data_IF_826014454953
#
_entry.id   IF_826014454953
#
_cell.length_a   1.000
_cell.length_b   1.000
_cell.length_c   1.000
_cell.angle_alpha   90.00
_cell.angle_beta   90.00
_cell.angle_gamma   90.00
#
_symmetry.space_group_name_H-M   'P 1'
#
loop_
_entity.id
_entity.type
_entity.pdbx_description
1 polymer ?
#
# COMPACT_ATOMS: atom_id res chain seq x y z
N UNK A 1 -21.00 -38.88 -7.37
CA UNK A 1 -21.41 -37.55 -7.82
C UNK A 1 -20.86 -36.77 -6.79
N UNK A 2 -20.81 -36.95 -5.11
CA UNK A 2 -20.29 -35.85 -4.02
C UNK A 2 -19.08 -36.26 -4.15
N UNK A 3 -17.99 -36.79 -4.54
CA UNK A 3 -16.87 -37.02 -4.55
C UNK A 3 -16.20 -35.87 -5.60
N UNK A 4 -17.24 -36.56 -6.68
CA UNK A 4 -16.91 -35.37 -8.10
C UNK A 4 -16.26 -34.36 -7.88
N UNK A 5 -17.78 -33.29 -6.92
CA UNK A 5 -18.40 -32.33 -7.00
C UNK A 5 -17.51 -31.90 -5.92
N UNK A 6 -16.86 -32.48 -5.01
CA UNK A 6 -15.81 -31.89 -3.78
C UNK A 6 -14.84 -32.02 -4.45
N UNK A 7 -13.78 -32.55 -5.12
CA UNK A 7 -12.92 -32.80 -5.91
C UNK A 7 -12.71 -31.39 -6.31
N UNK A 8 -13.86 -30.63 -7.33
CA UNK A 8 -13.49 -30.11 -8.09
C UNK A 8 -13.85 -28.80 -7.24
N UNK A 9 -14.25 -28.79 -5.93
CA UNK A 9 -14.20 -27.61 -4.97
C UNK A 9 -13.16 -27.21 -4.27
N UNK A 10 -12.04 -28.48 -4.17
CA UNK A 10 -10.44 -28.43 -3.52
C UNK A 10 -10.23 -27.72 -4.30
N UNK A 11 -9.97 -28.40 -5.82
CA UNK A 11 -9.21 -27.93 -6.58
C UNK A 11 -9.54 -26.60 -7.11
N UNK A 12 -10.58 -25.65 -7.00
CA UNK A 12 -10.88 -24.51 -7.30
C UNK A 12 -10.40 -23.77 -6.19
N UNK A 13 -10.49 -24.07 -4.93
CA UNK A 13 -10.17 -23.28 -3.99
C UNK A 13 -8.47 -23.35 -3.30
N UNK A 14 -8.20 -23.95 -4.19
CA UNK A 14 -6.66 -24.52 -3.96
C UNK A 14 -6.01 -23.24 -5.12
N UNK A 15 -6.94 -23.14 -6.28
CA UNK A 15 -5.92 -22.34 -7.13
C UNK A 15 -6.39 -20.90 -6.69
N UNK A 16 -7.54 -20.98 -6.17
CA UNK A 16 -8.10 -19.44 -5.57
C UNK A 16 -6.81 -18.50 -4.71
N UNK A 17 -6.43 -19.74 -3.69
CA UNK A 17 -5.85 -19.18 -2.74
C UNK A 17 -4.38 -19.03 -3.24
N UNK A 18 -3.69 -20.20 -4.29
CA UNK A 18 -2.12 -20.01 -4.99
C UNK A 18 -2.24 -18.30 -5.71
N UNK A 19 -3.58 -18.06 -6.23
CA UNK A 19 -3.81 -16.85 -6.81
C UNK A 19 -3.68 -15.51 -6.07
N UNK A 20 -4.23 -15.77 -5.05
CA UNK A 20 -4.46 -14.59 -3.69
C UNK A 20 -3.07 -14.61 -3.22
N UNK A 21 -2.21 -15.72 -2.88
CA UNK A 21 -0.57 -15.47 -2.53
C UNK A 21 -0.16 -15.13 -3.31
N UNK A 22 0.06 -15.01 -4.61
CA UNK A 22 1.00 -14.72 -5.87
C UNK A 22 0.25 -12.96 -5.91
N UNK A 23 -0.96 -12.94 -6.08
CA UNK A 23 -1.26 -11.32 -6.59
C UNK A 23 -1.09 -10.29 -4.96
N UNK A 24 -1.38 -10.88 -4.09
CA UNK A 24 -1.08 -10.52 -2.58
C UNK A 24 -1.94 -9.40 -2.40
N UNK A 25 -2.03 -9.04 -1.08
CA UNK A 25 -2.88 -8.02 -0.62
C UNK A 25 -2.00 -6.66 -0.65
N UNK A 26 -1.62 -6.61 -1.81
CA UNK A 26 -0.88 -5.55 -1.48
C UNK A 26 -1.97 -4.16 -2.03
N UNK A 27 -0.77 -3.37 -1.63
CA UNK A 27 -1.27 -1.62 -2.28
C UNK A 27 -1.63 -1.98 -4.13
N UNK A 28 -3.06 -0.85 -4.30
CA UNK A 28 -3.34 -1.16 -5.58
C UNK A 28 -2.38 -0.65 -6.53
N UNK A 29 -2.38 -1.49 -7.75
CA UNK A 29 -1.54 -1.25 -8.67
C UNK A 29 -1.89 0.29 -9.53
N UNK A 30 -0.52 1.14 -9.78
CA UNK A 30 -0.94 2.86 -9.99
C UNK A 30 -1.17 3.53 -8.97
N UNK A 31 -1.38 2.91 -7.91
CA UNK A 31 -0.72 4.48 -6.69
C UNK A 31 0.53 4.78 -6.14
N UNK A 32 0.26 5.85 -6.31
CA UNK A 32 1.60 6.79 -6.00
C UNK A 32 1.06 8.07 -4.83
N UNK A 33 2.48 7.90 -4.24
CA UNK A 33 2.38 8.95 -3.08
C UNK A 33 3.32 10.18 -3.00
N UNK A 34 2.84 11.50 -3.04
CA UNK A 34 4.00 12.08 -3.71
C UNK A 34 5.23 12.15 -5.08
N UNK A 35 4.47 11.17 -5.90
CA UNK A 35 5.16 11.20 -6.77
C UNK A 35 5.98 9.65 -6.61
N UNK A 36 6.25 9.12 -5.52
CA UNK A 36 6.85 7.66 -5.20
C UNK A 36 5.49 6.36 -5.25
N UNK A 37 5.56 5.33 -6.77
CA UNK A 37 5.25 4.84 -6.80
C UNK A 37 5.35 3.18 -6.03
N UNK A 38 4.00 3.40 -5.40
CA UNK A 38 4.10 2.06 -4.01
C UNK A 38 2.33 0.86 -4.77
N UNK A 39 2.03 1.24 -5.42
CA UNK A 39 1.17 0.41 -6.29
C UNK A 39 1.47 -1.29 -6.69
N UNK A 40 1.54 -2.06 -6.05
CA UNK A 40 2.08 -4.04 -6.11
C UNK A 40 2.86 -4.11 -5.13
N UNK A 41 3.09 -3.47 -4.38
CA UNK A 41 3.77 -3.71 -3.27
C UNK A 41 3.24 -3.68 -1.97
N UNK A 42 3.41 -4.70 -1.20
CA UNK A 42 2.61 -5.01 0.48
C UNK A 42 2.90 -3.49 1.04
N UNK A 43 2.52 -3.51 1.81
CA UNK A 43 2.27 -2.62 3.27
C UNK A 43 3.50 -2.12 3.40
N UNK A 44 4.00 -3.00 3.75
CA UNK A 44 5.79 -3.26 4.18
C UNK A 44 6.55 -2.27 3.59
N UNK A 45 6.79 -3.48 2.45
CA UNK A 45 7.73 -2.72 1.41
C UNK A 45 7.35 -1.38 0.84
N UNK A 46 6.33 -0.81 1.05
CA UNK A 46 5.63 0.49 0.79
C UNK A 46 6.15 1.39 1.64
N UNK A 47 6.10 0.98 2.85
CA UNK A 47 6.67 2.05 4.02
C UNK A 47 8.02 2.15 3.97
N UNK A 48 8.58 0.95 4.14
CA UNK A 48 10.23 0.80 3.48
C UNK A 48 10.71 1.44 2.61
N UNK A 49 9.84 1.59 1.43
CA UNK A 49 10.27 2.65 0.52
C UNK A 49 10.19 4.45 0.26
N UNK A 50 8.81 4.30 1.35
CA UNK A 50 8.03 5.82 1.48
C UNK A 50 9.20 6.57 2.37
N UNK A 51 9.83 5.93 3.48
CA UNK A 51 10.46 5.97 4.52
C UNK A 51 11.82 6.59 4.10
N UNK A 52 12.56 5.93 2.87
CA UNK A 52 14.00 5.91 2.05
C UNK A 52 13.36 7.12 0.92
N UNK A 53 12.78 7.29 0.41
CA UNK A 53 12.78 8.40 -0.60
C UNK A 53 11.67 9.74 -0.04
N UNK A 54 10.97 9.20 1.18
CA UNK A 54 10.08 10.52 1.74
C UNK A 54 10.91 11.46 3.13
N UNK A 55 11.69 10.51 3.38
CA UNK A 55 12.54 11.33 4.85
C UNK A 55 12.73 12.62 4.58
N UNK A 56 13.57 13.33 3.66
CA UNK A 56 13.71 14.36 3.63
C UNK A 56 12.48 15.27 3.56
N UNK A 57 11.51 15.12 2.94
CA UNK A 57 10.57 16.04 2.68
C UNK A 57 9.35 16.16 3.87
N UNK A 58 9.32 14.38 4.24
CA UNK A 58 8.36 14.35 6.18
C UNK A 58 9.27 14.92 6.79
N UNK A 59 10.29 15.41 6.94
CA UNK A 59 10.85 16.11 7.93
C UNK A 59 11.12 18.26 7.98
N UNK A 60 10.23 18.28 6.56
CA UNK A 60 9.67 19.78 6.05
C UNK A 60 8.60 20.65 6.92
N UNK A 61 9.24 21.23 7.53
CA UNK A 61 8.06 22.20 8.23
C UNK A 61 7.17 22.93 6.90
N UNK A 62 5.67 22.58 7.55
CA UNK A 62 4.53 23.00 6.34
C UNK A 62 3.38 24.07 7.71
N UNK A 63 4.00 25.05 6.05
CA UNK A 63 3.11 26.88 6.47
C UNK A 63 1.77 26.28 6.74
N UNK A 64 1.38 26.99 7.88
CA UNK A 64 -0.33 26.86 8.08
C UNK A 64 -0.52 28.49 8.41
N UNK A 65 -2.02 29.04 7.59
CA UNK A 65 -2.53 30.05 7.61
C UNK A 65 -3.41 30.27 8.60
N UNK A 66 -3.46 31.44 9.62
CA UNK A 66 -4.43 31.34 10.76
C UNK A 66 -4.96 32.87 11.07
N UNK A 67 -5.86 32.60 10.32
CA UNK A 67 -6.30 34.59 9.73
C UNK A 67 -5.22 35.39 9.02
N UNK A 68 -4.54 36.52 9.34
CA UNK A 68 -3.24 36.86 8.48
C UNK A 68 -2.02 36.44 8.73
N UNK A 69 -2.21 35.66 10.28
CA UNK A 69 -1.00 34.94 10.42
C UNK A 69 -0.43 33.68 9.93
N UNK A 70 1.26 33.70 9.10
CA UNK A 70 1.74 32.77 8.78
C UNK A 70 2.59 31.77 9.43
N UNK A 71 2.33 30.87 10.36
CA UNK A 71 3.13 29.98 10.72
C UNK A 71 3.68 29.11 10.26
N UNK A 72 4.93 28.25 10.63
CA UNK A 72 5.40 27.02 9.98
C UNK A 72 5.48 26.54 11.05
N UNK A 73 5.25 25.02 10.52
CA UNK A 73 4.74 24.17 12.20
C UNK A 73 5.68 23.16 11.90
N UNK A 74 6.72 22.61 12.67
CA UNK A 74 7.48 21.32 12.30
C UNK A 74 6.63 19.86 12.38
N UNK A 75 6.99 18.91 11.49
CA UNK A 75 6.44 17.59 12.12
C UNK A 75 6.79 17.27 13.16
N UNK A 76 5.31 16.11 13.36
CA UNK A 76 5.88 15.51 14.88
C UNK A 76 6.52 14.50 15.30
#
# INVERSE_FOLDING_TARGET
MLLTVGSIAVALGGVYLAAYVVAGPGIARGTTVLGVAIGGLSRGEAVTVLGRELEREAGRPFAVRVGEMTVHVPPS
#
